data_IF_657609934753
#
_entry.id   IF_657609934753
#
_cell.length_a   1.000
_cell.length_b   1.000
_cell.length_c   1.000
_cell.angle_alpha   90.00
_cell.angle_beta   90.00
_cell.angle_gamma   90.00
#
_symmetry.space_group_name_H-M   'P 1'
#
loop_
_entity.id
_entity.type
_entity.pdbx_description
1 polymer ?
#
# COMPACT_ATOMS: atom_id res chain seq x y z
N UNK A 1 -72.05 0.05 -7.14
CA UNK A 1 -70.96 -0.07 -6.16
C UNK A 1 -69.95 -1.10 -6.56
N UNK A 2 -70.10 -1.66 -7.33
CA UNK A 2 -68.78 -2.72 -7.89
C UNK A 2 -67.21 -2.47 -8.79
N UNK A 3 -67.31 -0.84 -9.40
CA UNK A 3 -66.32 -0.22 -10.22
C UNK A 3 -65.24 0.38 -9.81
N UNK A 4 -65.60 0.61 -8.61
CA UNK A 4 -64.80 2.02 -7.71
C UNK A 4 -63.43 0.91 -6.97
N UNK A 5 -64.05 -0.55 -6.95
CA UNK A 5 -62.89 -1.18 -5.87
C UNK A 5 -61.33 -1.44 -7.12
N UNK A 6 -61.75 -2.28 -8.02
CA UNK A 6 -61.07 -2.37 -9.09
C UNK A 6 -59.50 -1.36 -9.14
N UNK A 7 -60.32 0.02 -9.40
CA UNK A 7 -59.26 0.98 -9.39
C UNK A 7 -58.12 1.42 -8.33
N UNK A 8 -58.89 1.39 -7.35
CA UNK A 8 -58.06 1.23 -6.05
C UNK A 8 -56.97 0.18 -5.71
N UNK A 9 -56.83 -1.34 -6.28
CA UNK A 9 -56.26 -2.09 -5.98
C UNK A 9 -54.73 -2.25 -7.48
N UNK A 10 -55.67 -1.91 -8.26
CA UNK A 10 -54.38 -1.33 -9.28
C UNK A 10 -53.53 -0.25 -9.21
N UNK A 11 -54.25 0.80 -8.62
CA UNK A 11 -52.88 1.96 -8.28
C UNK A 11 -52.31 1.68 -6.66
N UNK A 12 -52.55 0.85 -6.21
CA UNK A 12 -51.50 -0.23 -5.14
C UNK A 12 -50.40 -0.95 -5.74
N UNK A 13 -51.07 -1.65 -6.91
CA UNK A 13 -49.61 -2.81 -7.00
C UNK A 13 -48.96 -1.83 -8.04
N UNK A 14 -49.27 -0.28 -8.92
CA UNK A 14 -48.09 0.45 -9.60
C UNK A 14 -46.86 1.29 -8.65
N UNK A 15 -47.63 1.46 -7.66
CA UNK A 15 -46.50 2.05 -6.63
C UNK A 15 -45.30 0.84 -5.85
N UNK A 16 -45.28 -0.21 -6.28
CA UNK A 16 -44.58 -1.20 -5.48
C UNK A 16 -43.55 -1.76 -6.43
N UNK A 17 -43.27 -0.93 -7.75
CA UNK A 17 -42.55 -1.34 -8.86
C UNK A 17 -41.57 -0.42 -9.41
N UNK A 18 -41.36 0.61 -7.86
CA UNK A 18 -40.62 1.87 -8.44
C UNK A 18 -39.23 1.89 -7.44
N UNK A 19 -38.85 0.77 -6.85
CA UNK A 19 -37.76 0.40 -6.18
C UNK A 19 -36.96 -0.78 -6.22
N UNK A 20 -36.33 -0.75 -7.67
CA UNK A 20 -35.33 -1.93 -7.96
C UNK A 20 -34.99 -0.49 -8.93
N UNK A 21 -34.13 0.31 -8.63
CA UNK A 21 -32.83 1.22 -8.90
C UNK A 21 -31.65 0.43 -8.98
N UNK A 22 -30.87 -0.42 -10.40
CA UNK A 22 -29.97 -0.89 -10.86
C UNK A 22 -28.87 -0.74 -9.95
N UNK A 23 -28.73 -1.70 -8.94
CA UNK A 23 -27.12 -1.12 -7.57
C UNK A 23 -26.30 -1.41 -8.50
N UNK A 24 -25.65 -0.05 -9.59
CA UNK A 24 -24.57 0.58 -10.38
C UNK A 24 -23.73 1.03 -9.31
N UNK A 25 -22.50 -0.08 -9.35
CA UNK A 25 -21.10 0.16 -9.37
C UNK A 25 -20.76 1.07 -9.99
N UNK A 26 -19.72 2.91 -9.58
CA UNK A 26 -19.46 3.33 -10.37
C UNK A 26 -18.02 3.41 -10.37
N UNK A 27 -17.09 2.63 -11.60
CA UNK A 27 -15.60 2.73 -11.10
C UNK A 27 -14.78 3.05 -12.05
N UNK A 28 -13.77 3.92 -11.75
CA UNK A 28 -12.72 5.01 -12.42
C UNK A 28 -11.62 4.00 -11.95
N UNK A 29 -10.94 4.90 -13.12
CA UNK A 29 -9.22 4.01 -13.17
C UNK A 29 -8.57 5.04 -13.57
N UNK A 30 -7.38 4.86 -13.69
CA UNK A 30 -6.20 5.75 -13.89
C UNK A 30 -4.86 5.39 -13.70
N UNK A 31 -3.87 5.64 -14.00
CA UNK A 31 -1.99 5.09 -13.98
C UNK A 31 -1.44 6.59 -12.92
N UNK A 32 -0.95 5.61 -11.96
CA UNK A 32 -0.54 7.09 -10.79
C UNK A 32 0.54 6.48 -10.06
N UNK A 33 1.73 7.18 -9.73
CA UNK A 33 2.97 6.37 -9.08
C UNK A 33 3.43 4.74 -9.33
N UNK A 34 3.65 4.78 -11.05
CA UNK A 34 3.65 3.81 -11.47
C UNK A 34 3.26 2.35 -11.54
N UNK A 35 1.62 3.19 -11.03
CA UNK A 35 0.95 1.70 -11.35
C UNK A 35 -0.94 2.01 -11.54
N UNK A 36 -1.31 0.85 -12.12
CA UNK A 36 -2.81 0.87 -12.27
C UNK A 36 -3.26 1.48 -10.86
N UNK A 37 -4.74 1.99 -10.92
CA UNK A 37 -5.24 2.94 -9.59
C UNK A 37 -6.84 2.35 -10.26
N UNK A 38 -7.57 1.78 -9.16
CA UNK A 38 -9.02 2.06 -9.25
C UNK A 38 -9.99 2.60 -8.03
N UNK A 39 -10.80 3.20 -8.44
CA UNK A 39 -11.79 3.44 -7.61
C UNK A 39 -12.78 3.27 -7.77
N UNK A 40 -13.66 1.97 -7.06
CA UNK A 40 -15.17 1.98 -7.36
C UNK A 40 -15.95 2.05 -6.41
N UNK A 41 -17.23 2.95 -6.68
CA UNK A 41 -18.42 3.46 -5.72
C UNK A 41 -19.60 3.36 -5.46
N UNK A 42 -19.48 2.46 -4.57
CA UNK A 42 -21.20 1.88 -4.38
C UNK A 42 -21.79 2.51 -3.46
N UNK A 43 -22.29 3.64 -4.08
CA UNK A 43 -22.94 4.94 -2.97
C UNK A 43 -24.53 5.18 -4.14
N UNK A 44 -25.78 5.23 -3.12
CA UNK A 44 -27.27 5.57 -4.06
C UNK A 44 -27.25 6.73 -4.23
N UNK A 45 -25.98 7.66 -5.20
CA UNK A 45 -26.10 8.89 -5.21
C UNK A 45 -26.06 9.20 -6.93
N UNK A 46 -25.98 10.66 -6.84
CA UNK A 46 -25.55 10.88 -8.45
C UNK A 46 -24.65 10.66 -9.00
N UNK A 47 -24.52 10.02 -10.33
CA UNK A 47 -23.54 9.37 -10.49
C UNK A 47 -22.14 10.74 -11.33
N UNK A 48 -23.42 12.12 -11.43
CA UNK A 48 -21.72 12.87 -11.47
C UNK A 48 -21.61 13.55 -10.06
N UNK A 49 -22.33 13.28 -9.05
CA UNK A 49 -21.63 13.81 -7.60
C UNK A 49 -20.15 12.54 -7.36
N UNK A 50 -19.99 11.39 -7.96
CA UNK A 50 -19.33 10.62 -7.26
C UNK A 50 -18.12 10.71 -8.40
N UNK A 51 -18.30 11.05 -9.50
CA UNK A 51 -17.17 11.38 -11.10
C UNK A 51 -16.50 12.61 -10.29
N UNK A 52 -17.33 13.86 -9.73
CA UNK A 52 -16.24 15.08 -8.79
C UNK A 52 -15.91 14.67 -7.71
N UNK A 53 -16.34 13.60 -6.66
CA UNK A 53 -15.36 12.86 -5.84
C UNK A 53 -14.21 12.39 -6.47
N UNK A 54 -14.47 11.56 -7.01
CA UNK A 54 -13.27 10.71 -7.53
C UNK A 54 -12.40 11.30 -7.91
N UNK A 55 -12.55 12.16 -9.13
CA UNK A 55 -12.23 13.62 -10.07
C UNK A 55 -10.93 14.06 -8.77
N UNK A 56 -11.47 14.43 -7.69
CA UNK A 56 -10.43 15.16 -6.64
C UNK A 56 -9.08 14.32 -6.24
N UNK A 57 -9.68 12.75 -5.88
CA UNK A 57 -8.81 11.75 -5.86
C UNK A 57 -7.91 11.81 -6.29
N UNK A 58 -8.46 11.92 -7.96
CA UNK A 58 -7.56 11.32 -8.84
C UNK A 58 -6.45 12.57 -8.64
N UNK A 59 -6.77 14.06 -8.66
CA UNK A 59 -5.79 15.16 -9.05
C UNK A 59 -5.04 15.48 -7.38
N UNK A 60 -5.42 14.32 -6.57
CA UNK A 60 -4.60 14.29 -5.17
C UNK A 60 -3.51 13.45 -5.83
N UNK A 61 -3.42 12.26 -6.19
CA UNK A 61 -2.62 11.21 -6.43
C UNK A 61 -1.77 12.21 -7.27
N UNK A 62 -2.38 12.41 -8.32
CA UNK A 62 -1.10 12.95 -9.03
C UNK A 62 -0.39 14.37 -8.84
N UNK A 63 -0.64 15.01 -7.76
CA UNK A 63 0.07 16.17 -6.73
C UNK A 63 0.95 15.28 -6.03
N UNK A 64 0.53 14.17 -5.42
CA UNK A 64 1.33 13.66 -4.07
C UNK A 64 2.45 12.98 -5.08
N UNK A 65 2.18 12.39 -6.61
CA UNK A 65 3.05 11.80 -7.09
C UNK A 65 4.11 12.85 -7.56
N UNK A 66 3.68 13.82 -8.21
CA UNK A 66 4.76 15.44 -8.79
C UNK A 66 5.71 15.54 -7.27
N UNK A 67 4.95 15.69 -6.48
CA UNK A 67 5.27 16.50 -4.91
C UNK A 67 6.47 15.39 -4.35
N UNK A 68 6.50 14.23 -4.60
CA UNK A 68 6.95 13.20 -3.72
C UNK A 68 7.94 12.13 -4.73
N UNK A 69 8.11 12.42 -5.77
CA UNK A 69 8.59 11.65 -6.81
C UNK A 69 10.00 11.58 -6.64
N UNK A 70 11.02 10.69 -5.95
CA UNK A 70 12.41 10.52 -5.55
C UNK A 70 13.31 10.67 -6.82
N UNK A 71 13.00 10.32 -7.97
CA UNK A 71 13.85 10.39 -9.21
C UNK A 71 13.75 11.89 -10.45
N UNK A 72 12.44 12.00 -10.11
CA UNK A 72 12.25 13.48 -11.30
C UNK A 72 12.27 14.61 -10.28
N UNK A 73 12.40 15.67 -10.92
CA UNK A 73 12.09 16.97 -10.18
C UNK A 73 10.63 17.03 -8.97
N UNK A 74 11.43 17.65 -7.92
CA UNK A 74 10.34 17.51 -7.28
C UNK A 74 10.88 18.10 -5.69
N UNK A 75 9.68 18.28 -4.98
CA UNK A 75 9.79 18.48 -3.15
C UNK A 75 10.94 17.56 -3.14
N UNK A 76 10.61 16.48 -3.01
CA UNK A 76 11.33 15.15 -2.07
C UNK A 76 12.96 15.44 -2.69
N UNK A 77 13.14 15.72 -4.64
CA UNK A 77 14.81 15.79 -4.94
C UNK A 77 15.47 16.79 -4.12
N UNK A 78 14.52 18.01 -4.20
CA UNK A 78 15.54 19.05 -3.83
C UNK A 78 15.99 18.71 -2.14
N UNK A 79 15.24 17.95 -1.42
CA UNK A 79 15.16 18.00 -0.67
C UNK A 79 17.03 16.54 0.09
N UNK A 80 16.96 15.94 -1.38
CA UNK A 80 17.60 14.51 -0.99
C UNK A 80 18.84 15.58 -1.77
N UNK A 81 19.19 16.47 -2.61
CA UNK A 81 20.38 17.01 -3.18
C UNK A 81 20.86 18.20 -2.01
N UNK A 82 20.00 18.74 -1.08
CA UNK A 82 20.42 19.61 0.04
C UNK A 82 20.86 18.49 1.16
N UNK A 83 20.25 17.52 1.27
CA UNK A 83 21.01 16.67 2.29
C UNK A 83 22.93 16.20 1.80
N UNK A 84 22.45 15.57 0.57
CA UNK A 84 23.89 15.38 -0.32
C UNK A 84 25.27 16.55 -0.46
N UNK A 85 24.62 17.51 -0.30
CA UNK A 85 24.96 18.69 -0.37
C UNK A 85 25.56 19.12 0.99
N UNK A 86 25.09 18.74 2.29
CA UNK A 86 25.45 18.86 3.56
C UNK A 86 24.66 20.01 4.13
N UNK A 87 23.27 20.46 3.14
CA UNK A 87 22.84 21.79 3.37
C UNK A 87 21.35 21.95 4.26
N UNK A 88 20.85 22.20 4.78
CA UNK A 88 19.56 22.10 5.30
C UNK A 88 18.21 23.07 4.41
N UNK A 89 17.69 22.42 4.00
CA UNK A 89 15.90 23.01 3.67
C UNK A 89 15.22 23.01 3.95
N UNK A 90 14.40 23.95 4.06
CA UNK A 90 12.99 24.12 4.60
C UNK A 90 11.66 23.25 3.36
N UNK A 91 11.34 22.57 3.87
CA UNK A 91 9.68 21.91 3.62
C UNK A 91 8.61 21.98 3.73
N UNK A 92 8.06 21.52 3.31
CA UNK A 92 6.35 22.00 3.58
C UNK A 92 6.13 21.33 4.39
N UNK A 93 5.06 21.78 5.45
CA UNK A 93 4.55 21.44 6.55
C UNK A 93 4.04 19.39 6.06
N UNK A 94 3.41 19.64 4.98
CA UNK A 94 2.84 18.01 4.74
C UNK A 94 4.42 16.97 4.24
N UNK A 95 5.17 17.49 3.96
CA UNK A 95 6.55 16.68 3.93
C UNK A 95 7.02 16.48 5.01
N UNK A 96 7.12 17.69 5.95
CA UNK A 96 7.82 17.71 7.54
C UNK A 96 7.02 16.43 8.10
N UNK A 97 5.48 16.49 7.73
CA UNK A 97 4.69 15.16 8.72
C UNK A 97 5.14 14.15 8.13
N UNK A 98 5.13 13.60 6.74
CA UNK A 98 5.35 12.31 6.13
C UNK A 98 6.65 11.79 6.75
N UNK A 99 7.85 12.65 6.71
CA UNK A 99 9.17 12.22 7.47
C UNK A 99 9.06 12.22 8.74
N UNK A 100 8.15 13.08 9.61
CA UNK A 100 7.98 12.29 10.84
C UNK A 100 7.52 11.08 11.37
N UNK A 101 6.67 10.93 10.61
CA UNK A 101 5.83 9.36 10.60
C UNK A 101 6.44 8.60 9.77
N UNK A 102 7.54 8.47 8.70
CA UNK A 102 8.43 7.41 8.43
C UNK A 102 9.47 7.16 9.42
N UNK A 103 9.99 8.38 10.15
CA UNK A 103 10.97 8.04 11.04
C UNK A 103 10.24 7.35 12.30
N UNK A 104 8.82 7.88 12.91
CA UNK A 104 8.37 6.50 14.10
C UNK A 104 8.43 4.81 12.95
N UNK A 105 8.18 4.82 11.82
CA UNK A 105 8.07 3.49 11.45
C UNK A 105 9.39 3.07 11.52
N UNK A 106 10.28 3.91 10.62
CA UNK A 106 11.59 3.08 11.19
C UNK A 106 12.30 2.94 11.96
N UNK A 107 11.83 3.63 13.27
CA UNK A 107 12.04 3.21 14.96
C UNK A 107 11.43 2.16 15.20
N UNK A 108 10.09 2.02 14.87
CA UNK A 108 9.22 0.49 15.25
C UNK A 108 9.72 -0.90 14.18
N UNK A 109 10.18 -0.48 13.73
CA UNK A 109 10.61 -1.91 12.84
C UNK A 109 12.21 -1.93 13.31
N UNK A 110 12.52 -1.09 14.11
CA UNK A 110 13.99 -1.42 13.98
C UNK A 110 15.11 -1.29 12.46
N UNK A 111 14.82 -0.23 11.54
CA UNK A 111 15.27 0.08 10.46
C UNK A 111 14.72 -0.90 9.46
N UNK A 112 13.82 -2.17 9.68
CA UNK A 112 14.09 -2.75 8.27
C UNK A 112 12.76 -1.96 7.22
N UNK A 113 12.08 -1.05 8.25
CA UNK A 113 11.70 -0.22 7.19
C UNK A 113 12.16 1.15 7.14
N UNK A 114 12.63 1.59 6.12
CA UNK A 114 14.02 3.20 5.95
C UNK A 114 13.27 3.49 4.93
N UNK A 115 13.00 4.87 4.66
CA UNK A 115 12.87 5.17 3.30
C UNK A 115 14.28 6.36 3.02
N UNK A 116 15.09 6.44 4.15
CA UNK A 116 16.56 6.60 3.83
C UNK A 116 17.44 6.15 2.79
N UNK A 117 16.73 4.52 2.42
CA UNK A 117 17.64 3.79 1.25
C UNK A 117 17.82 4.06 -0.28
N UNK A 118 17.26 5.66 -0.43
CA UNK A 118 17.22 6.08 -2.42
C UNK A 118 18.31 5.41 -3.07
N UNK A 119 19.50 5.68 -2.38
CA UNK A 119 20.80 5.46 -3.05
C UNK A 119 20.83 3.78 -3.29
N UNK A 120 20.49 3.53 -1.86
CA UNK A 120 20.40 1.55 -2.40
C UNK A 120 19.62 1.08 -3.34
N UNK A 121 18.14 1.95 -3.39
CA UNK A 121 17.49 1.60 -4.68
C UNK A 121 18.27 1.61 -5.91
N UNK A 122 18.83 2.77 -5.95
CA UNK A 122 19.54 3.16 -7.20
C UNK A 122 20.88 2.51 -7.70
N UNK A 123 21.46 2.42 -6.67
CA UNK A 123 22.36 1.17 -6.77
C UNK A 123 21.61 -0.53 -7.61
N UNK A 124 21.20 -0.64 -7.01
CA UNK A 124 20.04 -2.16 -7.64
C UNK A 124 19.24 -1.50 -9.02
N UNK A 125 19.43 -0.56 -9.41
CA UNK A 125 18.44 -0.45 -10.73
C UNK A 125 16.77 -0.10 -10.58
N UNK A 126 16.26 0.05 -9.07
CA UNK A 126 14.93 0.02 -9.13
C UNK A 126 14.39 1.41 -8.98
N UNK A 127 15.44 2.45 -9.72
CA UNK A 127 14.96 3.65 -9.46
C UNK A 127 14.17 4.19 -11.11
N UNK A 128 13.74 3.36 -11.44
CA UNK A 128 12.99 3.31 -12.75
C UNK A 128 12.17 2.55 -13.55
N UNK A 129 11.48 2.67 -14.16
CA UNK A 129 10.14 1.61 -14.59
C UNK A 129 10.56 0.66 -15.41
N UNK A 130 11.58 1.05 -15.96
CA UNK A 130 12.59 -0.08 -16.92
C UNK A 130 14.22 0.10 -16.27
N UNK A 131 14.42 -1.29 -16.10
CA UNK A 131 16.07 -1.90 -15.04
C UNK A 131 16.55 -2.60 -16.08
N UNK A 132 17.64 -2.68 -16.17
CA UNK A 132 18.80 -3.34 -16.61
C UNK A 132 18.97 -4.91 -15.70
N UNK A 133 18.99 -5.97 -16.05
CA UNK A 133 19.14 -7.01 -15.05
C UNK A 133 20.60 -6.98 -15.13
N UNK A 134 21.27 -6.31 -13.93
CA UNK A 134 22.51 -6.45 -13.48
C UNK A 134 22.64 -6.40 -11.85
N UNK A 135 24.02 -7.26 -11.89
CA UNK A 135 23.88 -7.14 -9.82
C UNK A 135 25.23 -5.71 -9.94
N UNK A 136 24.88 -4.84 -8.65
CA UNK A 136 25.49 -4.29 -8.79
C UNK A 136 27.08 -4.23 -7.98
N UNK A 137 27.93 -2.90 -7.93
CA UNK A 137 29.23 -3.56 -7.51
C UNK A 137 29.22 -3.83 -6.28
N UNK A 138 29.66 -5.23 -5.65
CA UNK A 138 29.54 -5.41 -4.04
C UNK A 138 30.41 -4.56 -3.41
N UNK A 139 31.38 -4.09 -3.89
CA UNK A 139 32.42 -3.00 -3.14
C UNK A 139 31.26 -1.91 -2.65
N UNK A 140 30.62 -0.90 -3.91
CA UNK A 140 29.57 0.02 -3.32
C UNK A 140 28.66 -0.48 -2.55
N UNK A 141 28.03 -1.15 -2.69
CA UNK A 141 26.61 -1.99 -1.82
C UNK A 141 27.76 -1.98 -0.60
N UNK A 142 28.43 -2.68 -0.10
CA UNK A 142 29.29 -2.68 1.46
C UNK A 142 29.86 -1.09 1.98
N UNK A 143 30.50 -0.17 0.88
CA UNK A 143 30.32 1.08 1.22
C UNK A 143 28.83 1.61 1.69
N UNK A 144 28.06 1.47 1.17
CA UNK A 144 26.89 2.06 1.63
C UNK A 144 26.33 1.58 3.08
N UNK A 145 26.38 0.28 3.18
CA UNK A 145 26.41 -0.49 4.38
C UNK A 145 26.81 -0.03 5.71
N UNK A 146 28.29 0.39 5.41
CA UNK A 146 29.13 0.90 6.42
C UNK A 146 28.86 2.44 6.97
N UNK A 147 28.39 2.95 5.79
CA UNK A 147 27.85 4.46 5.84
C UNK A 147 26.40 4.34 6.60
N UNK A 148 25.88 3.66 6.71
CA UNK A 148 24.46 3.41 7.29
C UNK A 148 23.46 4.18 7.24
N UNK A 149 23.48 4.64 6.08
CA UNK A 149 22.64 5.93 6.09
C UNK A 149 20.86 5.91 6.14
N UNK A 150 20.85 6.14 6.76
CA UNK A 150 19.00 5.99 7.79
C UNK A 150 18.24 7.76 7.73
N UNK A 151 16.67 7.37 7.51
CA UNK A 151 16.13 8.57 7.83
C UNK A 151 15.61 9.23 9.12
N UNK A 152 16.59 8.04 10.40
CA UNK A 152 16.58 8.40 11.98
C UNK A 152 17.48 9.24 12.18
N UNK A 153 18.59 9.73 10.98
CA UNK A 153 19.73 10.60 10.78
C UNK A 153 19.35 12.26 10.13
N UNK A 154 18.51 12.04 10.17
CA UNK A 154 17.21 13.19 9.96
C UNK A 154 17.14 14.11 10.95
N UNK A 155 17.78 15.33 11.09
CA UNK A 155 17.24 16.27 11.93
C UNK A 155 16.00 17.20 11.54
N UNK A 156 14.34 17.52 12.07
CA UNK A 156 13.51 17.85 11.41
C UNK A 156 12.82 18.76 12.57
N UNK A 157 13.72 20.18 12.28
CA UNK A 157 12.94 21.08 13.32
C UNK A 157 11.75 22.03 12.88
N UNK A 158 10.63 21.92 13.54
CA UNK A 158 9.68 21.71 13.07
C UNK A 158 9.32 23.50 13.20
N UNK A 159 8.96 24.63 11.94
CA UNK A 159 7.75 25.74 12.54
C UNK A 159 6.57 25.89 12.06
N UNK A 160 6.13 27.30 11.98
CA UNK A 160 4.58 27.81 11.62
C UNK A 160 4.17 27.62 10.29
N UNK A 161 5.43 27.02 9.28
CA UNK A 161 4.89 27.05 7.97
C UNK A 161 5.79 25.57 7.42
N UNK A 162 6.59 25.24 8.40
CA UNK A 162 7.01 23.46 7.77
C UNK A 162 8.13 23.17 8.70
N UNK A 163 9.04 22.59 8.40
CA UNK A 163 10.37 22.28 8.96
C UNK A 163 11.75 22.49 7.84
N UNK A 164 12.71 22.92 8.97
CA UNK A 164 13.89 23.24 8.60
C UNK A 164 14.51 21.15 8.60
N UNK A 165 15.02 21.01 7.28
CA UNK A 165 14.98 19.34 7.46
C UNK A 165 16.99 19.55 7.08
N UNK A 166 18.07 19.02 7.93
CA UNK A 166 18.83 18.36 7.68
C UNK A 166 19.88 16.88 7.86
N UNK A 167 20.83 16.57 7.30
CA UNK A 167 21.20 15.60 8.25
C UNK A 167 23.03 15.61 8.11
N UNK A 168 23.60 14.47 9.20
CA UNK A 168 25.10 14.84 9.81
C UNK A 168 25.41 13.54 8.23
N UNK A 169 24.94 12.52 7.38
CA UNK A 169 25.32 11.67 6.83
C UNK A 169 24.43 12.03 5.46
N UNK A 170 25.59 12.35 4.59
CA UNK A 170 25.12 12.82 3.32
C UNK A 170 24.86 11.69 2.40
N UNK A 171 25.19 10.18 2.85
CA UNK A 171 24.73 9.25 2.05
C UNK A 171 23.36 8.72 2.14
N UNK A 172 22.39 9.82 3.03
CA UNK A 172 20.87 9.44 2.89
C UNK A 172 20.43 9.96 1.90
N UNK A 173 19.34 9.40 1.12
CA UNK A 173 18.30 9.37 -0.14
C UNK A 173 17.27 9.26 0.37
N UNK A 174 16.12 10.39 0.32
CA UNK A 174 14.60 9.54 0.45
C UNK A 174 13.83 9.09 -0.62
N UNK A 175 13.27 8.34 -0.15
CA UNK A 175 12.00 7.72 -1.43
C UNK A 175 10.79 6.87 -0.75
N UNK A 176 10.02 7.55 -0.74
CA UNK A 176 8.67 6.90 -0.23
C UNK A 176 7.78 5.87 -1.00
N UNK A 177 8.57 5.53 -2.06
CA UNK A 177 7.96 4.69 -2.75
C UNK A 177 7.54 3.13 -1.80
N UNK A 178 7.98 2.69 -0.73
CA UNK A 178 7.56 1.59 0.45
C UNK A 178 6.27 2.37 1.07
N UNK A 179 5.91 3.77 1.12
CA UNK A 179 4.51 4.25 1.74
C UNK A 179 3.63 4.68 1.31
N UNK A 180 4.12 5.30 0.15
CA UNK A 180 3.26 6.66 -0.54
C UNK A 180 2.03 6.23 -0.92
N UNK A 181 2.11 4.92 -1.52
CA UNK A 181 0.83 4.27 -1.92
C UNK A 181 -0.08 4.04 -1.17
N UNK A 182 0.28 4.04 0.50
CA UNK A 182 -0.51 3.77 1.65
C UNK A 182 -1.09 4.59 1.99
N UNK A 183 0.03 5.85 2.15
CA UNK A 183 -1.12 7.43 2.46
C UNK A 183 -1.70 7.82 1.89
N UNK A 184 -1.51 7.72 0.04
CA UNK A 184 -2.52 8.35 -0.71
C UNK A 184 -4.10 7.09 -0.24
N UNK A 185 -3.68 5.78 0.06
CA UNK A 185 -5.13 5.06 0.31
C UNK A 185 -5.51 6.38 1.31
N UNK A 186 -5.47 6.70 2.54
CA UNK A 186 -6.24 7.32 3.87
C UNK A 186 -6.41 8.85 3.07
N UNK A 187 -5.66 9.13 2.15
CA UNK A 187 -6.02 10.75 1.75
C UNK A 187 -7.87 10.68 0.52
N UNK A 188 -7.05 9.69 0.09
CA UNK A 188 -8.48 9.43 -1.01
C UNK A 188 -10.24 8.92 0.06
N UNK A 189 -9.46 7.83 1.26
CA UNK A 189 -10.16 7.84 2.00
C UNK A 189 -11.31 8.74 2.66
N UNK A 190 -10.40 10.09 3.31
CA UNK A 190 -10.61 11.26 3.50
C UNK A 190 -11.69 12.09 2.49
N UNK A 191 -11.25 12.14 1.36
CA UNK A 191 -11.50 13.26 0.65
C UNK A 191 -12.80 13.13 0.49
N UNK A 192 -13.28 11.41 -0.35
CA UNK A 192 -14.38 10.14 -0.49
C UNK A 192 -15.60 10.69 1.03
N UNK A 193 -14.59 10.18 1.98
CA UNK A 193 -15.79 10.76 3.01
C UNK A 193 -16.25 11.94 3.12
N UNK A 194 -15.70 13.28 3.21
CA UNK A 194 -15.45 14.65 3.10
C UNK A 194 -16.70 14.95 1.70
N UNK A 195 -17.05 14.01 0.93
CA UNK A 195 -18.05 14.19 -0.47
C UNK A 195 -19.24 13.73 0.31
N UNK A 196 -19.15 12.85 1.15
CA UNK A 196 -20.18 12.24 1.41
C UNK A 196 -20.55 10.54 1.09
N UNK A 197 -19.39 10.07 0.45
CA UNK A 197 -19.65 9.04 -0.06
C UNK A 197 -18.64 7.92 0.68
N UNK A 198 -19.32 6.97 1.65
CA UNK A 198 -19.10 6.22 2.33
C UNK A 198 -18.86 4.68 2.51
N UNK A 199 -19.20 4.51 1.37
CA UNK A 199 -18.99 3.05 -0.02
C UNK A 199 -18.43 2.95 -0.60
N UNK A 200 -17.18 2.56 -0.97
CA UNK A 200 -15.99 2.36 -1.47
C UNK A 200 -14.75 1.55 -1.73
N UNK A 201 -14.42 1.17 -3.15
CA UNK A 201 -13.10 0.60 -2.80
C UNK A 201 -11.92 1.31 -3.49
N UNK A 202 -11.21 1.21 -2.97
CA UNK A 202 -10.15 1.96 -3.24
C UNK A 202 -8.60 0.88 -3.45
N UNK A 203 -8.01 1.05 -4.61
CA UNK A 203 -7.05 0.27 -4.89
C UNK A 203 -6.05 0.89 -5.56
N UNK A 204 -4.61 1.10 -5.22
CA UNK A 204 -2.85 1.91 -5.71
C UNK A 204 -2.61 0.02 -5.57
N UNK A 205 -2.37 0.03 -7.01
CA UNK A 205 -1.53 -1.47 -7.37
C UNK A 205 -1.34 -2.77 -6.43
N UNK A 206 -2.41 -3.11 -5.95
CA UNK A 206 -2.55 -3.71 -4.90
C UNK A 206 -2.98 -3.89 -3.50
N UNK A 207 -2.21 -2.29 -2.78
CA UNK A 207 -2.71 -1.72 -1.77
C UNK A 207 -4.28 -1.30 -1.74
N UNK A 208 -5.21 -1.53 -0.99
CA UNK A 208 -6.10 -2.03 -1.35
C UNK A 208 -7.17 -1.38 0.17
N UNK A 209 -7.69 -0.58 -0.17
CA UNK A 209 -8.77 0.12 1.62
C UNK A 209 -10.25 -0.02 0.80
N UNK A 210 -11.26 -0.38 2.26
CA UNK A 210 -12.28 -0.22 1.84
C UNK A 210 -12.89 0.53 2.85
N UNK A 211 -14.06 1.08 2.30
CA UNK A 211 -15.07 1.90 2.99
C UNK A 211 -16.57 1.52 3.04
N UNK A 212 -17.02 1.30 3.93
CA UNK A 212 -18.33 0.86 4.18
C UNK A 212 -18.40 -0.74 3.58
N UNK A 213 -19.75 -0.65 2.70
CA UNK A 213 -20.00 -1.92 2.14
C UNK A 213 -20.51 -1.61 0.76
N UNK A 214 -20.48 -2.97 0.09
CA UNK A 214 -20.90 -3.13 -1.25
C UNK A 214 -22.53 -3.51 -0.98
N UNK A 215 -23.00 -2.59 -1.35
CA UNK A 215 -24.73 -2.98 -0.88
C UNK A 215 -25.02 -3.91 -0.05
N UNK A 216 -24.64 -3.68 0.69
CA UNK A 216 -24.48 -4.41 2.82
C UNK A 216 -23.80 -5.78 2.56
N UNK A 217 -22.87 -5.66 1.55
CA UNK A 217 -21.81 -7.06 2.13
C UNK A 217 -20.34 -6.51 1.72
N UNK A 218 -19.64 -7.37 2.38
CA UNK A 218 -18.27 -6.79 2.60
C UNK A 218 -17.73 -6.66 1.45
N UNK A 219 -16.85 -5.76 1.55
CA UNK A 219 -15.86 -5.32 0.13
C UNK A 219 -14.97 -7.00 -0.08
N UNK A 220 -14.88 -7.15 -1.47
CA UNK A 220 -13.95 -8.76 -1.47
C UNK A 220 -12.80 -8.37 -2.72
N UNK A 221 -11.70 -8.52 -2.00
CA UNK A 221 -10.18 -8.51 -2.70
C UNK A 221 -9.59 -9.80 -2.69
N UNK A 222 -9.49 -10.02 -4.54
CA UNK A 222 -8.34 -11.20 -4.60
C UNK A 222 -6.84 -10.64 -4.07
N UNK A 223 -6.23 -12.05 -3.49
CA UNK A 223 -4.91 -11.73 -3.22
C UNK A 223 -4.21 -12.55 -4.30
N UNK A 224 -3.56 -11.80 -4.96
CA UNK A 224 -2.61 -12.74 -6.15
C UNK A 224 -1.94 -13.69 -5.68
N UNK A 225 -1.47 -14.96 -6.16
CA UNK A 225 -1.24 -15.85 -5.55
C UNK A 225 0.67 -16.03 -7.02
N UNK A 226 1.89 -16.04 -5.80
CA UNK A 226 3.28 -15.50 -6.05
C UNK A 226 3.62 -16.26 -7.36
N UNK A 227 3.68 -17.27 -7.67
CA UNK A 227 3.94 -18.18 -8.69
C UNK A 227 3.10 -18.71 -9.64
N UNK A 228 1.61 -18.53 -10.14
CA UNK A 228 0.65 -18.82 -10.69
C UNK A 228 -0.48 -17.86 -10.94
N UNK A 229 -0.61 -17.72 -12.40
CA UNK A 229 -1.77 -16.47 -12.34
C UNK A 229 -2.95 -16.78 -11.83
N UNK A 230 -3.67 -15.90 -11.30
CA UNK A 230 -4.99 -16.17 -10.44
C UNK A 230 -4.69 -15.69 -8.79
N UNK A 231 -6.35 -15.70 -8.41
CA UNK A 231 -5.91 -15.43 -7.17
C UNK A 231 -5.45 -16.74 -6.06
N UNK A 232 -4.50 -16.81 -4.85
CA UNK A 232 -4.13 -17.25 -3.85
C UNK A 232 -5.29 -17.32 -2.84
N UNK A 233 -6.32 -16.64 -3.07
CA UNK A 233 -7.16 -16.43 -1.67
C UNK A 233 -8.37 -15.44 -2.31
N UNK A 234 -9.43 -15.08 -1.41
CA UNK A 234 -10.06 -13.86 -1.31
C UNK A 234 -10.32 -13.68 -0.13
N UNK A 235 -9.97 -12.23 0.39
CA UNK A 235 -9.96 -11.22 1.65
C UNK A 235 -11.59 -10.91 1.26
N UNK A 236 -11.95 -10.57 2.88
CA UNK A 236 -13.21 -9.64 2.83
C UNK A 236 -12.79 -8.51 3.58
N UNK A 237 -12.69 -7.51 2.89
CA UNK A 237 -12.51 -6.30 3.75
C UNK A 237 -13.75 -5.28 3.96
N UNK A 238 -13.63 -5.08 5.42
CA UNK A 238 -15.08 -4.26 6.82
C UNK A 238 -14.63 -3.20 6.00
N UNK A 239 -15.84 -2.04 6.63
CA UNK A 239 -15.50 -0.22 6.70
C UNK A 239 -13.86 0.28 7.19
N UNK A 240 -13.08 1.10 6.83
CA UNK A 240 -11.92 1.56 7.15
C UNK A 240 -10.95 0.29 7.44
N UNK A 241 -11.19 -0.97 7.12
CA UNK A 241 -9.68 -1.92 6.50
C UNK A 241 -8.82 -1.39 5.21
N UNK A 242 -7.85 -1.52 5.89
CA UNK A 242 -6.34 -1.57 4.47
C UNK A 242 -5.78 -2.76 4.69
N UNK A 243 -5.55 -3.41 3.03
CA UNK A 243 -4.67 -4.32 3.01
C UNK A 243 -3.37 -4.11 2.00
N UNK A 244 -2.07 -4.59 2.58
CA UNK A 244 -1.23 -4.40 1.67
C UNK A 244 -0.34 -5.52 1.28
N UNK A 245 0.36 -5.96 0.52
CA UNK A 245 1.41 -7.10 0.06
C UNK A 245 2.37 -6.48 -0.61
N UNK A 246 3.39 -6.82 0.24
CA UNK A 246 4.64 -7.10 -0.27
C UNK A 246 5.38 -8.27 -0.78
N UNK A 247 5.76 -8.45 -2.27
CA UNK A 247 5.95 -9.81 -3.17
C UNK A 247 7.44 -9.65 -4.07
N UNK A 248 7.81 -11.21 -4.25
CA UNK A 248 9.14 -10.67 -4.65
C UNK A 248 8.59 -11.14 -6.56
N UNK A 249 7.71 -11.07 -6.73
CA UNK A 249 6.96 -10.92 -8.28
C UNK A 249 6.37 -9.79 -8.97
N UNK A 250 6.01 -8.43 -8.13
CA UNK A 250 6.14 -7.62 -8.63
C UNK A 250 6.87 -6.46 -9.47
N UNK A 251 8.20 -6.25 -8.92
CA UNK A 251 9.02 -5.98 -9.70
C UNK A 251 10.17 -6.63 -9.39
N UNK A 252 11.24 -7.32 -10.14
CA UNK A 252 12.65 -7.88 -9.63
C UNK A 252 13.38 -8.29 -11.07
N UNK A 253 14.69 -8.20 -11.23
CA UNK A 253 15.16 -8.62 -12.35
C UNK A 253 15.81 -10.47 -12.24
N UNK A 254 16.25 -10.84 -12.94
CA UNK A 254 16.97 -12.44 -12.96
C UNK A 254 17.95 -12.30 -13.43
N UNK A 255 19.08 -12.67 -12.78
CA UNK A 255 20.88 -13.02 -13.19
C UNK A 255 20.80 -14.48 -12.69
N UNK A 256 21.58 -15.16 -13.97
CA UNK A 256 21.90 -16.73 -13.66
C UNK A 256 21.21 -17.84 -12.89
N UNK A 257 19.68 -17.51 -13.27
CA UNK A 257 18.14 -17.98 -12.68
C UNK A 257 17.51 -17.88 -11.18
N UNK A 258 18.60 -16.73 -10.76
CA UNK A 258 18.52 -16.16 -9.68
C UNK A 258 17.47 -15.08 -9.47
N UNK A 259 16.52 -14.69 -8.84
CA UNK A 259 15.74 -13.70 -8.63
C UNK A 259 16.19 -12.48 -7.76
N UNK A 260 16.15 -11.66 -7.58
CA UNK A 260 16.44 -10.14 -6.73
C UNK A 260 14.88 -9.14 -6.55
N UNK A 261 14.33 -9.08 -6.48
CA UNK A 261 13.12 -8.47 -5.64
C UNK A 261 13.41 -7.19 -5.42
N UNK A 262 12.84 -5.91 -5.64
CA UNK A 262 13.16 -4.27 -5.01
C UNK A 262 13.25 -4.14 -3.75
N UNK A 263 12.55 -5.54 -3.17
CA UNK A 263 12.70 -5.40 -1.43
C UNK A 263 13.75 -5.91 -0.76
N UNK A 264 14.50 -4.73 -0.76
CA UNK A 264 16.00 -4.32 -0.28
C UNK A 264 16.46 -4.67 1.34
N UNK A 265 16.86 -4.99 2.13
CA UNK A 265 17.20 -5.12 3.72
C UNK A 265 18.05 -3.82 3.58
N UNK A 266 17.85 -3.01 4.33
CA UNK A 266 18.84 -2.09 4.77
C UNK A 266 20.21 -2.79 5.49
N UNK A 267 19.52 -3.54 6.32
CA UNK A 267 20.77 -3.95 6.94
C UNK A 267 22.19 -4.81 6.29
N UNK A 268 21.53 -5.27 4.83
CA UNK A 268 22.66 -6.23 4.23
C UNK A 268 22.75 -5.56 3.45
N UNK A 269 22.19 -4.44 2.37
CA UNK A 269 21.96 -3.81 1.29
C UNK A 269 21.84 -4.91 0.15
N UNK A 270 21.30 -6.15 0.66
CA UNK A 270 20.70 -6.93 -0.61
C UNK A 270 19.35 -6.87 -0.48
N UNK A 271 18.43 -7.82 -1.77
CA UNK A 271 16.95 -7.88 -1.64
C UNK A 271 17.08 -8.97 -0.52
N UNK A 272 15.56 -8.95 0.10
CA UNK A 272 15.63 -10.10 0.90
C UNK A 272 15.26 -11.35 0.40
N UNK A 273 15.98 -12.26 0.84
CA UNK A 273 15.47 -13.85 0.20
C UNK A 273 14.58 -13.98 1.24
N UNK A 274 13.78 -15.45 0.48
CA UNK A 274 12.84 -16.67 1.27
C UNK A 274 12.08 -16.48 1.85
N UNK A 275 10.96 -15.59 0.84
CA UNK A 275 9.68 -14.89 1.23
C UNK A 275 9.05 -14.66 -0.30
N UNK A 276 8.13 -15.09 -0.41
CA UNK A 276 7.09 -14.99 -1.59
C UNK A 276 6.25 -14.11 -1.45
N UNK A 277 5.73 -13.69 -0.62
CA UNK A 277 4.71 -12.63 -0.34
C UNK A 277 4.79 -12.82 1.44
N UNK A 278 3.83 -11.13 1.26
CA UNK A 278 3.28 -10.94 2.98
C UNK A 278 2.28 -9.98 3.06
N UNK A 279 1.48 -10.65 3.02
CA UNK A 279 -0.22 -9.35 3.06
C UNK A 279 -0.47 -9.23 4.60
N UNK A 280 -0.94 -8.00 4.76
CA UNK A 280 -1.26 -7.43 5.99
C UNK A 280 -2.99 -7.00 5.98
N UNK A 281 -3.74 -7.26 7.23
CA UNK A 281 -5.39 -6.66 6.88
C UNK A 281 -4.89 -5.65 8.08
N UNK A 282 -5.19 -3.92 8.13
CA UNK A 282 -4.87 -3.25 9.10
C UNK A 282 -6.45 -2.15 9.22
N UNK A 283 -6.54 -2.18 10.29
CA UNK A 283 -7.63 -1.23 10.70
C UNK A 283 -7.01 0.38 11.68
N UNK A 284 -8.47 1.04 11.91
CA UNK A 284 -8.20 2.20 12.74
C UNK A 284 -7.54 3.38 12.00
N UNK A 285 -6.99 4.55 12.71
CA UNK A 285 -6.05 5.56 12.42
C UNK A 285 -5.05 5.22 11.18
N UNK A 286 -4.85 5.73 10.22
CA UNK A 286 -3.48 5.42 9.20
C UNK A 286 -3.74 4.55 8.61
N UNK A 287 -4.71 3.51 8.33
CA UNK A 287 -4.64 1.99 7.96
C UNK A 287 -3.65 1.99 6.60
N UNK A 288 -4.41 2.75 5.87
CA UNK A 288 -3.32 2.74 4.39
C UNK A 288 -2.15 2.87 4.66
N UNK A 289 -1.55 3.81 5.27
CA UNK A 289 -0.11 3.83 5.48
C UNK A 289 0.42 2.31 6.11
N UNK A 290 -0.13 2.06 6.99
CA UNK A 290 0.07 1.15 7.92
C UNK A 290 0.48 0.26 7.02
N UNK A 291 -0.42 -0.61 6.18
CA UNK A 291 -0.96 -1.56 6.01
C UNK A 291 0.34 -1.70 4.26
N UNK A 292 0.39 -0.25 3.97
CA UNK A 292 2.09 -0.56 2.97
C UNK A 292 2.92 -0.35 3.57
N UNK A 293 3.00 -0.09 5.06
CA UNK A 293 4.72 -0.01 5.27
C UNK A 293 5.17 -1.36 6.40
N UNK A 294 4.29 -1.69 6.34
CA UNK A 294 4.27 -2.95 7.99
C UNK A 294 4.74 -4.68 7.18
N UNK A 295 4.10 -4.19 5.78
CA UNK A 295 4.64 -5.72 4.96
C UNK A 295 6.16 -5.72 4.98
N UNK A 296 6.61 -4.42 4.75
CA UNK A 296 8.13 -4.69 4.07
C UNK A 296 9.27 -5.36 5.48
N UNK A 297 9.03 -4.64 6.84
CA UNK A 297 9.45 -5.36 7.96
C UNK A 297 9.34 -6.91 7.87
N UNK A 298 8.14 -6.94 7.73
CA UNK A 298 7.54 -8.62 8.01
C UNK A 298 8.15 -9.41 6.51
N UNK A 299 8.28 -9.24 5.47
CA UNK A 299 9.03 -9.69 4.21
C UNK A 299 10.23 -9.93 4.89
N UNK A 300 11.25 -8.95 5.01
CA UNK A 300 12.60 -8.35 5.11
C UNK A 300 13.24 -9.33 6.27
N UNK A 301 12.20 -9.52 7.15
CA UNK A 301 12.69 -10.93 8.03
C UNK A 301 12.90 -11.71 8.18
N UNK A 302 12.20 -12.60 6.63
CA UNK A 302 11.89 -13.82 6.31
C UNK A 302 11.32 -14.83 7.12
N UNK A 303 11.87 -16.08 7.51
CA UNK A 303 11.72 -17.04 8.75
C UNK A 303 11.29 -16.04 10.32
N UNK A 304 11.41 -15.22 10.82
CA UNK A 304 11.65 -14.07 11.56
C UNK A 304 10.55 -13.24 11.43
N UNK A 305 9.60 -13.14 10.56
CA UNK A 305 8.38 -12.52 10.40
C UNK A 305 7.32 -12.43 11.31
N UNK A 306 7.44 -13.50 12.38
CA UNK A 306 6.84 -13.81 13.59
C UNK A 306 6.61 -13.00 14.48
N UNK A 307 7.83 -12.99 15.03
CA UNK A 307 8.42 -12.28 16.07
C UNK A 307 8.39 -10.61 15.50
N UNK A 308 8.26 -10.45 14.50
CA UNK A 308 8.29 -8.98 13.69
C UNK A 308 7.01 -8.35 13.90
N UNK A 309 5.97 -9.46 13.75
CA UNK A 309 4.38 -9.20 13.72
C UNK A 309 3.76 -8.71 14.87
N UNK A 310 4.74 -9.79 16.21
CA UNK A 310 4.08 -9.39 17.75
C UNK A 310 4.82 -8.39 18.10
N UNK A 311 6.21 -7.70 17.56
CA UNK A 311 6.47 -6.25 18.14
C UNK A 311 6.36 -5.27 17.56
N UNK A 312 5.55 -5.70 16.00
CA UNK A 312 4.48 -4.67 15.18
C UNK A 312 2.84 -4.43 16.09
N UNK A 313 2.80 -5.18 16.62
CA UNK A 313 1.30 -5.29 16.86
C UNK A 313 0.78 -6.00 15.71
N UNK A 314 0.85 -6.21 14.89
CA UNK A 314 0.51 -6.75 13.52
C UNK A 314 -0.57 -8.17 13.88
N UNK A 315 -1.84 -8.55 14.06
CA UNK A 315 -2.39 -9.44 14.56
C UNK A 315 -2.62 -10.60 12.79
N UNK A 316 -3.45 -9.72 11.79
CA UNK A 316 -3.05 -10.34 10.55
C UNK A 316 -2.41 -10.29 9.71
N UNK A 317 -1.80 -11.54 9.55
CA UNK A 317 -0.73 -11.44 8.65
C UNK A 317 -1.12 -13.05 7.58
N UNK A 318 -0.86 -12.79 6.34
CA UNK A 318 -0.68 -14.11 5.35
C UNK A 318 0.74 -13.69 4.77
N UNK A 319 1.52 -14.73 4.89
CA UNK A 319 2.91 -15.09 4.42
C UNK A 319 2.94 -16.27 3.94
N UNK A 320 3.80 -16.21 2.54
CA UNK A 320 4.04 -17.55 1.90
C UNK A 320 5.86 -17.10 2.00
N UNK A 321 6.01 -18.37 2.17
CA UNK A 321 7.71 -18.84 2.00
C UNK A 321 8.10 -19.22 0.80
N UNK A 322 9.50 -19.11 0.71
CA UNK A 322 9.92 -19.62 -0.52
C UNK A 322 9.43 -21.02 -1.21
N UNK A 323 9.36 -21.88 0.06
CA UNK A 323 9.04 -23.08 -0.34
C UNK A 323 7.84 -23.02 -1.05
N UNK A 324 6.96 -22.13 -0.90
CA UNK A 324 5.76 -22.07 -1.26
C UNK A 324 4.34 -22.51 -0.03
N UNK A 325 4.99 -22.65 1.21
CA UNK A 325 4.15 -23.05 2.45
C UNK A 325 3.66 -21.52 2.80
N UNK A 326 2.41 -21.88 2.62
CA UNK A 326 1.48 -20.61 3.77
C UNK A 326 1.28 -20.90 5.12
N UNK A 327 1.54 -19.58 5.83
CA UNK A 327 0.93 -19.38 6.68
C UNK A 327 -0.03 -18.38 6.93
N UNK A 328 -0.60 -18.04 8.10
CA UNK A 328 -1.91 -17.48 8.34
C UNK A 328 -2.20 -17.46 9.80
N UNK A 329 -1.85 -16.09 10.56
CA UNK A 329 -2.76 -15.39 11.70
C UNK A 329 -3.95 -16.06 11.93
N UNK A 330 -4.23 -16.73 12.91
CA UNK A 330 -5.78 -17.02 13.50
C UNK A 330 -6.84 -15.94 12.97
N UNK A 331 -6.44 -14.88 13.29
CA UNK A 331 -7.18 -13.62 13.48
C UNK A 331 -8.00 -13.34 11.94
N UNK A 332 -7.20 -14.03 11.01
CA UNK A 332 -6.95 -13.86 9.73
C UNK A 332 -7.70 -14.96 8.95
N UNK A 333 -7.18 -16.03 9.07
CA UNK A 333 -7.55 -17.32 8.80
C UNK A 333 -9.50 -17.61 8.30
N UNK A 334 -10.13 -17.16 9.36
CA UNK A 334 -11.40 -17.44 8.64
C UNK A 334 -11.66 -16.63 8.08
N UNK A 335 -11.14 -15.47 7.37
CA UNK A 335 -11.58 -14.48 6.30
C UNK A 335 -11.12 -15.08 5.43
N UNK A 336 -10.38 -15.83 4.60
CA UNK A 336 -9.60 -15.80 4.04
C UNK A 336 -10.57 -17.27 2.98
N UNK A 337 -10.82 -17.05 1.72
CA UNK A 337 -11.37 -18.03 1.01
C UNK A 337 -10.19 -18.51 -0.19
N UNK A 338 -9.38 -19.33 0.37
CA UNK A 338 -8.83 -20.24 -0.72
C UNK A 338 -9.20 -20.75 -1.84
N UNK A 339 -8.17 -20.44 -2.78
CA UNK A 339 -8.71 -20.72 -4.06
C UNK A 339 -7.96 -22.08 -4.62
N UNK A 340 -8.73 -23.02 -5.10
CA UNK A 340 -7.57 -24.28 -5.96
C UNK A 340 -6.81 -23.93 -6.82
N UNK A 341 -5.79 -24.61 -6.63
CA UNK A 341 -5.15 -24.15 -8.27
C UNK A 341 -4.37 -26.03 -8.68
N UNK A 342 -4.95 -26.31 -9.94
CA UNK A 342 -4.78 -27.78 -10.24
C UNK A 342 -5.53 -28.94 -9.54
N UNK A 343 -6.73 -28.30 -8.72
CA UNK A 343 -7.19 -29.09 -8.03
C UNK A 343 -7.33 -28.97 -6.49
N UNK A 344 -5.99 -28.58 -5.96
CA UNK A 344 -5.46 -28.80 -4.70
C UNK A 344 -5.26 -27.01 -4.08
N UNK A 345 -5.45 -26.99 -2.95
CA UNK A 345 -5.80 -26.54 -2.12
C UNK A 345 -4.25 -26.29 -0.97
N UNK A 346 -3.68 -24.93 -1.54
CA UNK A 346 -2.37 -24.79 -0.62
C UNK A 346 -2.57 -25.61 1.08
N UNK A 347 -0.87 -25.76 1.04
CA UNK A 347 -0.72 -26.31 2.36
C UNK A 347 -0.40 -25.09 3.29
N UNK A 348 -1.74 -25.11 4.12
CA UNK A 348 -2.01 -23.76 5.10
C UNK A 348 -1.57 -23.95 6.27
N UNK A 349 -0.72 -23.57 7.41
CA UNK A 349 -0.42 -23.13 8.79
C UNK A 349 -0.85 -22.16 9.02
N UNK A 350 -1.73 -22.47 10.03
CA UNK A 350 -3.07 -21.78 11.14
C UNK A 350 -1.79 -21.30 12.32
N UNK A 351 -1.49 -19.90 12.57
CA UNK A 351 -0.33 -19.84 13.63
C UNK A 351 -1.41 -18.97 14.57
N UNK A 352 -1.39 -19.30 15.55
CA UNK A 352 -1.38 -18.26 16.80
C UNK A 352 -0.37 -17.48 16.83
N UNK A 353 -0.51 -16.29 17.35
CA UNK A 353 -0.08 -15.23 17.42
C UNK A 353 0.59 -15.17 19.08
#
# INVERSE_FOLDING_TARGET
MRRWVVWVQVALMALGLAACGDKKTVVSESFVFGTRVEVQVAEAVAESHVREAVAKVLAEFDRMHRTYHAWQPSELTQLNDALAAGQRLHVSREMAGLLLEAQKFSQASDGLFDPGIGRLIALWGFHADSYVAKLPDPVAINAWVRAHPSIAQLKIDADDTGAWVRSSNHQVALDFGGSLKGTALDRAAAILREAGINNALINIGGNVMALGTRYGSPWRVAIQAPRYAGPLTVLELRDGEATGTSGDYQRYFEVDGQRYPHLLNPRTGYPAPGVQSVTIVVDGPNAGVRSDVLTKPLFISGAQWMAIAQRLQQPSVLHVAEDGTVSVTANLADRLKFQPHDGKLPDIRRISP
#
